data_IF_012966427338
#
_entry.id   IF_012966427338
#
_cell.length_a   1.000
_cell.length_b   1.000
_cell.length_c   1.000
_cell.angle_alpha   90.00
_cell.angle_beta   90.00
_cell.angle_gamma   90.00
#
_symmetry.space_group_name_H-M   'P 1'
#
loop_
_entity.id
_entity.type
_entity.pdbx_description
1 polymer ?
#
# COMPACT_ATOMS: atom_id res chain seq x y z
N UNK A 1 -8.64 5.29 -3.18
CA UNK A 1 -8.45 4.59 -1.47
C UNK A 1 -7.34 5.21 -1.01
N UNK A 2 -5.85 5.47 -1.76
CA UNK A 2 -4.69 6.30 -1.24
C UNK A 2 -4.76 7.75 -0.57
N UNK A 3 -5.51 8.35 -0.92
CA UNK A 3 -6.12 9.65 -0.27
C UNK A 3 -6.03 9.68 0.89
N UNK A 4 -6.95 8.75 0.91
CA UNK A 4 -7.83 9.15 2.43
C UNK A 4 -7.30 7.95 3.62
N UNK A 5 -6.25 7.25 2.90
CA UNK A 5 -5.10 5.91 3.57
C UNK A 5 -3.83 6.77 4.58
N UNK A 6 -3.62 6.37 5.99
CA UNK A 6 -2.50 6.70 6.74
C UNK A 6 -1.13 5.82 6.71
N UNK A 7 -1.81 4.77 5.69
CA UNK A 7 -0.44 3.79 5.28
C UNK A 7 -0.81 3.27 4.38
N UNK A 8 0.14 2.91 3.60
CA UNK A 8 -0.02 2.08 2.33
C UNK A 8 1.11 0.78 2.25
N UNK A 9 0.51 -0.26 1.82
CA UNK A 9 1.27 -1.04 1.67
C UNK A 9 1.61 -1.68 0.85
N UNK A 10 2.75 -1.57 -0.20
CA UNK A 10 3.16 -1.78 -1.58
C UNK A 10 3.75 -4.15 -1.08
N UNK A 11 2.71 -4.66 -2.55
CA UNK A 11 3.65 -6.13 -2.23
C UNK A 11 4.28 -5.96 -3.78
N UNK A 12 5.22 -6.97 -3.45
CA UNK A 12 5.36 -7.68 -4.52
C UNK A 12 5.92 -9.37 -4.50
N UNK A 13 6.19 -9.58 -5.23
CA UNK A 13 5.89 -11.04 -5.44
C UNK A 13 7.72 -11.08 -6.12
N UNK A 14 7.88 -12.07 -5.39
CA UNK A 14 9.42 -12.63 -5.41
C UNK A 14 9.92 -13.81 -6.31
N UNK A 15 8.68 -14.28 -6.56
CA UNK A 15 8.68 -15.12 -8.10
C UNK A 15 8.29 -14.73 -9.16
N UNK A 16 7.78 -13.28 -9.33
CA UNK A 16 8.29 -12.96 -10.64
C UNK A 16 9.46 -12.48 -10.95
N UNK A 17 10.36 -12.46 -12.07
CA UNK A 17 11.42 -12.04 -12.61
C UNK A 17 12.83 -13.24 -12.00
N UNK A 18 11.78 -14.53 -11.77
CA UNK A 18 12.98 -15.35 -12.26
C UNK A 18 13.53 -16.04 -13.58
N UNK A 19 12.67 -15.75 -13.86
CA UNK A 19 12.96 -16.31 -15.44
C UNK A 19 13.52 -14.85 -16.65
N UNK A 20 12.68 -13.62 -16.38
CA UNK A 20 12.92 -12.29 -16.79
C UNK A 20 13.27 -12.02 -15.77
N UNK A 21 14.87 -11.55 -15.51
CA UNK A 21 15.65 -10.52 -14.83
C UNK A 21 14.95 -8.75 -14.82
N UNK A 22 14.59 -8.48 -15.91
CA UNK A 22 13.63 -7.26 -16.22
C UNK A 22 12.98 -6.25 -15.39
N UNK A 23 11.68 -7.41 -15.01
CA UNK A 23 10.52 -6.54 -14.69
C UNK A 23 10.04 -7.13 -13.41
N UNK A 24 10.39 -6.85 -11.97
CA UNK A 24 9.91 -6.96 -11.27
C UNK A 24 8.58 -6.16 -10.76
N UNK A 25 8.62 -5.13 -11.27
CA UNK A 25 7.42 -4.31 -11.66
C UNK A 25 6.52 -3.76 -12.66
N UNK A 26 5.34 -4.35 -13.00
CA UNK A 26 5.13 -4.43 -14.18
C UNK A 26 4.75 -3.10 -14.67
N UNK A 27 4.40 -3.02 -15.83
CA UNK A 27 3.57 -1.72 -16.27
C UNK A 27 2.68 -0.94 -15.53
N UNK A 28 1.36 -2.02 -15.00
CA UNK A 28 0.55 -1.52 -14.27
C UNK A 28 1.10 -0.86 -12.45
N UNK A 29 1.99 -1.73 -12.34
CA UNK A 29 2.79 -1.32 -10.93
C UNK A 29 3.45 -0.24 -11.05
N UNK A 30 3.90 0.36 -12.04
CA UNK A 30 4.93 1.97 -12.57
C UNK A 30 3.60 2.52 -12.86
N UNK A 31 2.62 2.61 -13.04
CA UNK A 31 1.55 3.52 -12.88
C UNK A 31 0.88 3.76 -11.90
N UNK A 32 0.75 2.92 -11.26
CA UNK A 32 0.25 2.99 -9.86
C UNK A 32 1.31 3.80 -9.04
N UNK A 33 2.55 3.35 -8.80
CA UNK A 33 3.54 3.68 -8.72
C UNK A 33 3.87 5.59 -8.38
N UNK A 34 3.75 5.73 -9.76
CA UNK A 34 3.68 7.01 -10.71
C UNK A 34 2.58 8.23 -9.83
N UNK A 35 1.33 7.20 -10.13
CA UNK A 35 0.17 8.02 -9.66
C UNK A 35 0.29 8.12 -8.27
N UNK A 36 0.70 7.43 -7.46
CA UNK A 36 0.90 7.05 -5.88
C UNK A 36 1.73 8.13 -5.02
N UNK A 37 2.64 8.28 -6.25
CA UNK A 37 3.67 9.64 -5.68
C UNK A 37 3.38 11.06 -6.07
N UNK A 38 2.84 11.30 -7.68
CA UNK A 38 1.98 12.43 -7.96
C UNK A 38 1.30 13.44 -6.78
N UNK A 39 -0.06 12.12 -6.35
CA UNK A 39 -0.86 12.64 -5.81
C UNK A 39 -0.65 12.94 -4.81
N UNK A 40 0.76 12.72 -3.98
CA UNK A 40 1.45 12.66 -2.46
C UNK A 40 0.77 10.82 -1.98
N UNK A 41 1.96 10.43 -1.55
CA UNK A 41 2.15 9.47 -1.20
C UNK A 41 1.94 9.17 0.41
N UNK A 42 1.12 8.31 1.23
CA UNK A 42 1.17 7.99 2.47
C UNK A 42 1.83 7.56 2.78
N UNK A 43 1.85 7.10 4.83
CA UNK A 43 3.06 6.22 4.99
C UNK A 43 3.74 4.78 4.39
N UNK A 44 4.26 4.66 3.38
CA UNK A 44 4.63 3.34 2.70
C UNK A 44 5.66 2.19 3.78
N UNK A 45 4.84 1.25 2.94
CA UNK A 45 5.61 -0.33 3.80
C UNK A 45 5.55 -1.00 2.47
N UNK A 46 6.71 -1.75 2.64
CA UNK A 46 7.23 -2.69 1.21
C UNK A 46 7.21 -4.44 1.80
N UNK A 47 6.51 -5.03 1.52
CA UNK A 47 6.25 -6.39 1.68
C UNK A 47 6.75 -7.34 0.35
N UNK A 48 7.35 -8.57 0.17
CA UNK A 48 7.66 -9.21 -0.56
C UNK A 48 6.93 -10.88 -0.22
N UNK A 49 6.62 -11.50 -1.16
CA UNK A 49 5.59 -12.64 -0.87
C UNK A 49 6.48 -13.97 -1.75
N UNK A 50 6.27 -14.91 -1.81
CA UNK A 50 7.10 -16.14 -2.24
C UNK A 50 8.61 -16.33 -2.75
N UNK A 51 9.05 -15.43 -1.62
CA UNK A 51 10.78 -15.54 -1.67
C UNK A 51 11.06 -17.07 -0.84
N UNK A 52 10.11 -18.12 -0.32
CA UNK A 52 10.68 -19.18 -0.17
C UNK A 52 10.08 -20.48 -1.43
N UNK A 53 9.68 -20.02 -2.60
CA UNK A 53 9.99 -20.39 -4.02
C UNK A 53 11.28 -20.22 -4.48
N UNK A 54 11.64 -19.32 -4.16
CA UNK A 54 13.26 -19.42 -4.88
C UNK A 54 14.20 -19.88 -3.85
N UNK A 55 15.27 -20.63 -4.78
CA UNK A 55 16.03 -21.74 -4.23
C UNK A 55 16.76 -20.47 -3.24
N UNK A 56 17.23 -21.69 -1.63
CA UNK A 56 17.87 -20.79 -0.42
C UNK A 56 18.63 -19.93 -0.50
N UNK A 57 19.96 -20.21 -1.41
CA UNK A 57 21.27 -20.20 -1.90
C UNK A 57 20.74 -18.55 -2.26
N UNK A 58 20.16 -18.32 -3.44
CA UNK A 58 19.48 -17.09 -4.08
C UNK A 58 18.37 -16.17 -3.74
N UNK A 59 17.94 -16.26 -2.24
CA UNK A 59 17.19 -15.64 -1.42
C UNK A 59 17.61 -14.87 -1.71
N UNK A 60 18.65 -14.84 -1.05
CA UNK A 60 19.42 -13.22 -0.25
C UNK A 60 20.22 -12.77 -1.36
N UNK A 61 20.29 -12.82 -2.55
CA UNK A 61 20.89 -12.23 -3.64
C UNK A 61 19.44 -11.55 -4.21
N UNK A 62 18.44 -12.35 -4.72
CA UNK A 62 17.29 -11.82 -4.99
C UNK A 62 16.29 -10.83 -3.80
N UNK A 63 16.63 -11.00 -2.74
CA UNK A 63 15.90 -9.93 -1.72
C UNK A 63 16.76 -8.48 -2.55
N UNK A 64 17.57 -8.47 -1.98
CA UNK A 64 18.66 -7.54 -2.15
C UNK A 64 18.34 -6.51 -3.44
N UNK A 65 18.09 -7.88 -4.89
CA UNK A 65 17.85 -6.70 -6.21
C UNK A 65 16.32 -6.31 -5.94
N UNK A 66 15.23 -7.01 -5.31
CA UNK A 66 14.71 -6.03 -4.94
C UNK A 66 14.48 -4.75 -4.41
N UNK A 67 15.08 -4.97 -3.77
CA UNK A 67 15.71 -3.70 -2.12
C UNK A 67 15.81 -2.86 -3.20
N UNK A 68 17.21 -2.95 -4.17
CA UNK A 68 17.83 -1.77 -4.63
C UNK A 68 16.56 -0.86 -5.92
N UNK A 69 15.96 -2.07 -6.63
CA UNK A 69 14.94 -1.43 -7.17
C UNK A 69 13.71 -0.95 -6.52
N UNK A 70 13.39 -1.27 -5.54
CA UNK A 70 12.48 -0.51 -4.41
C UNK A 70 12.75 0.97 -3.88
N UNK A 71 14.10 1.05 -4.00
CA UNK A 71 15.12 2.43 -2.91
C UNK A 71 14.94 3.44 -4.23
N UNK A 72 14.88 2.57 -5.93
CA UNK A 72 14.81 4.43 -6.72
C UNK A 72 13.11 5.10 -6.80
N UNK A 73 12.51 4.05 -5.81
CA UNK A 73 10.73 4.59 -5.62
C UNK A 73 10.87 5.09 -4.43
N UNK A 74 11.15 4.44 -3.29
CA UNK A 74 10.95 4.61 -2.17
C UNK A 74 12.49 4.26 -1.51
N UNK A 75 13.22 5.66 -1.41
CA UNK A 75 14.82 5.48 -0.77
C UNK A 75 15.03 4.97 0.82
N UNK A 76 14.14 5.01 1.25
CA UNK A 76 13.45 5.18 2.74
C UNK A 76 13.30 3.68 3.06
N UNK A 77 12.61 3.44 2.64
CA UNK A 77 11.78 2.19 2.71
C UNK A 77 12.21 0.63 2.34
N UNK A 78 12.37 -0.43 3.77
CA UNK A 78 12.99 -1.80 3.76
C UNK A 78 11.76 -2.60 3.54
N UNK A 79 12.13 -3.49 2.60
CA UNK A 79 11.33 -4.57 2.00
C UNK A 79 11.60 -5.46 3.15
N UNK A 80 10.14 -5.79 3.62
CA UNK A 80 9.51 -6.80 4.65
C UNK A 80 9.39 -8.30 3.77
N UNK A 81 9.65 -9.19 4.39
CA UNK A 81 9.36 -10.72 3.97
C UNK A 81 7.62 -11.05 4.32
N UNK A 82 6.92 -11.86 3.84
CA UNK A 82 5.32 -11.60 4.56
C UNK A 82 4.93 -13.47 3.98
N UNK A 83 5.64 -14.03 4.28
CA UNK A 83 5.27 -15.19 3.95
C UNK A 83 4.92 -16.31 4.83
N UNK A 84 5.13 -15.63 6.25
CA UNK A 84 4.81 -16.75 7.61
C UNK A 84 3.71 -15.20 8.05
N UNK A 85 2.53 -16.66 9.28
CA UNK A 85 1.89 -15.40 10.59
C UNK A 85 3.06 -14.19 10.88
N UNK A 86 4.01 -14.60 11.30
CA UNK A 86 5.06 -14.00 12.34
C UNK A 86 5.39 -13.30 11.42
N UNK A 87 5.42 -13.09 10.36
CA UNK A 87 5.97 -12.02 9.38
C UNK A 87 4.90 -10.67 9.28
N UNK A 88 3.55 -11.36 8.87
CA UNK A 88 2.25 -10.22 8.89
C UNK A 88 2.31 -9.73 10.13
N UNK A 89 2.52 -10.32 11.55
CA UNK A 89 2.69 -9.68 13.06
C UNK A 89 3.75 -8.65 12.96
N UNK A 90 5.00 -8.72 12.23
CA UNK A 90 5.85 -7.82 12.43
C UNK A 90 5.65 -6.61 11.87
N UNK A 91 4.82 -6.91 10.11
CA UNK A 91 4.63 -5.68 9.48
C UNK A 91 3.21 -4.94 10.44
N UNK A 92 2.63 -5.66 10.85
CA UNK A 92 1.43 -5.09 11.71
C UNK A 92 2.13 -3.87 12.57
N UNK A 93 2.95 -4.48 13.62
CA UNK A 93 4.27 -3.71 14.42
C UNK A 93 4.57 -2.94 13.74
N UNK A 94 5.14 -2.92 12.76
CA UNK A 94 6.08 -2.04 12.29
C UNK A 94 4.74 -0.86 11.58
N UNK A 95 3.49 -1.18 10.58
CA UNK A 95 2.85 -0.21 11.03
C UNK A 95 2.40 1.04 12.13
N UNK A 96 1.89 0.13 13.04
CA UNK A 96 1.83 0.70 14.61
C UNK A 96 2.76 1.25 14.94
N UNK A 97 3.89 1.29 14.51
CA UNK A 97 5.00 2.34 15.70
C UNK A 97 5.58 3.26 14.48
N UNK A 98 5.65 3.08 13.16
CA UNK A 98 6.18 4.06 12.64
C UNK A 98 5.63 5.63 12.55
N UNK A 99 6.49 6.19 12.80
CA UNK A 99 6.12 7.52 11.98
C UNK A 99 5.36 7.69 11.26
N UNK A 100 3.91 8.46 10.95
CA UNK A 100 3.29 8.96 10.17
C UNK A 100 3.78 10.18 9.18
N UNK A 101 3.10 9.62 7.83
CA UNK A 101 3.87 11.28 6.69
C UNK A 101 2.71 11.79 6.87
N UNK A 102 2.81 12.80 7.05
CA UNK A 102 1.70 13.75 6.64
C UNK A 102 1.21 14.46 5.58
N UNK A 103 0.46 14.10 4.90
CA UNK A 103 -0.20 15.37 3.82
C UNK A 103 -0.52 16.22 3.80
N UNK A 104 -0.60 17.48 3.58
CA UNK A 104 -0.49 18.67 3.60
C UNK A 104 -2.29 18.71 2.86
N UNK A 105 -2.41 18.40 2.10
CA UNK A 105 -4.18 18.72 1.69
C UNK A 105 -4.77 17.77 1.96
N UNK A 106 -4.92 16.71 2.37
CA UNK A 106 -5.49 16.15 3.33
C UNK A 106 -5.78 16.16 5.08
N UNK A 107 -4.51 16.85 5.46
CA UNK A 107 -4.89 17.02 6.89
C UNK A 107 -5.35 18.21 7.31
N UNK A 108 -5.44 19.42 6.21
CA UNK A 108 -6.13 20.81 6.34
C UNK A 108 -7.48 20.71 5.88
N UNK A 109 -7.76 19.42 5.90
CA UNK A 109 -9.48 19.62 5.21
C UNK A 109 -10.10 18.25 6.52
N UNK A 110 -10.77 18.13 7.22
CA UNK A 110 -11.78 17.27 7.49
C UNK A 110 -12.37 15.90 6.64
N UNK A 111 -12.12 14.95 6.49
CA UNK A 111 -12.68 13.95 5.63
C UNK A 111 -13.04 12.94 6.58
N UNK A 112 -13.88 11.79 5.91
CA UNK A 112 -14.71 10.70 5.98
C UNK A 112 -14.46 9.25 5.54
N UNK A 113 -14.42 8.44 5.57
CA UNK A 113 -14.40 7.30 5.17
C UNK A 113 -15.64 6.55 5.52
N UNK A 114 -16.75 6.64 4.65
CA UNK A 114 -17.75 6.41 5.00
C UNK A 114 -17.97 4.38 5.32
N UNK A 115 -18.60 3.87 6.42
CA UNK A 115 -17.91 2.94 7.04
C UNK A 115 -19.69 1.98 6.61
N UNK A 116 -20.67 2.86 6.80
CA UNK A 116 -21.98 2.05 6.82
C UNK A 116 -22.56 3.86 5.65
N UNK A 117 -23.47 3.35 4.91
CA UNK A 117 -24.45 4.20 4.16
C UNK A 117 -25.83 3.93 3.77
N UNK A 118 -26.55 4.49 4.43
CA UNK A 118 -27.75 4.49 4.08
C UNK A 118 -28.75 5.23 3.55
N UNK A 119 -29.53 5.26 2.47
CA UNK A 119 -30.51 5.94 1.37
C UNK A 119 -31.79 6.21 2.02
N UNK A 120 -32.02 7.21 1.94
CA UNK A 120 -33.90 7.47 2.44
C UNK A 120 -34.31 8.38 1.20
N UNK A 121 -35.42 7.90 0.53
CA UNK A 121 -35.76 8.21 -0.94
C UNK A 121 -36.75 9.33 -0.54
N UNK A 122 -36.74 10.43 -0.93
CA UNK A 122 -38.14 11.36 -1.04
C UNK A 122 -39.14 10.60 -1.18
N UNK A 123 -40.90 11.10 -1.04
CA UNK A 123 -41.60 10.39 -1.30
C UNK A 123 -42.14 10.36 -2.99
N UNK A 124 -41.53 11.43 -3.94
CA UNK A 124 -41.69 11.74 -4.83
C UNK A 124 -40.46 12.39 -5.72
N UNK A 125 -40.25 11.53 -6.74
CA UNK A 125 -39.24 11.92 -7.52
C UNK A 125 -38.09 10.64 -7.10
N UNK A 126 -36.35 11.46 -7.70
CA UNK A 126 -35.33 10.62 -8.05
C UNK A 126 -34.28 11.12 -6.99
N UNK A 127 -34.67 12.17 -5.57
CA UNK A 127 -33.94 12.52 -5.13
C UNK A 127 -34.46 11.56 -3.46
N UNK A 128 -33.23 12.21 -2.94
CA UNK A 128 -33.36 11.57 -1.27
C UNK A 128 -32.11 12.17 -0.43
N UNK A 129 -32.36 11.57 0.73
CA UNK A 129 -30.86 12.25 2.26
C UNK A 129 -30.29 10.77 2.00
N UNK A 130 -28.59 10.72 1.82
CA UNK A 130 -27.58 9.77 2.10
C UNK A 130 -27.54 10.03 3.72
N UNK A 131 -27.53 9.40 4.60
CA UNK A 131 -26.60 8.92 5.67
C UNK A 131 -25.65 8.71 5.64
N UNK A 132 -24.68 8.84 6.18
CA UNK A 132 -23.27 8.37 5.89
C UNK A 132 -22.70 8.57 7.51
N UNK A 133 -22.33 7.39 7.90
CA UNK A 133 -21.44 6.82 9.31
C UNK A 133 -20.53 6.71 8.90
N UNK A 134 -19.19 7.47 9.58
CA UNK A 134 -18.03 6.72 9.48
C UNK A 134 -17.31 7.70 11.05
N UNK A 135 -15.76 7.83 10.84
CA UNK A 135 -14.79 8.26 11.25
C UNK A 135 -14.47 9.88 10.83
N UNK A 136 -14.25 10.92 11.50
CA UNK A 136 -13.80 12.33 11.37
C UNK A 136 -12.38 12.11 11.44
N UNK A 137 -11.66 12.21 10.20
CA UNK A 137 -10.63 12.34 10.20
C UNK A 137 -9.67 13.82 9.75
#
# INVERSE_FOLDING_TARGET
>A
CLKVSDTVLFLLSAAMGIEDTTILIDNWGNTILTSSLSQGLPTPVVAITDLESITPKKRHEHKQLIQKLVNKWLPEEKVMVLDKNVDGVNILRRIGNQKRKSILYRDRRPHLLAEEVEYLPEETGTLGTLKVTGYLR
#
